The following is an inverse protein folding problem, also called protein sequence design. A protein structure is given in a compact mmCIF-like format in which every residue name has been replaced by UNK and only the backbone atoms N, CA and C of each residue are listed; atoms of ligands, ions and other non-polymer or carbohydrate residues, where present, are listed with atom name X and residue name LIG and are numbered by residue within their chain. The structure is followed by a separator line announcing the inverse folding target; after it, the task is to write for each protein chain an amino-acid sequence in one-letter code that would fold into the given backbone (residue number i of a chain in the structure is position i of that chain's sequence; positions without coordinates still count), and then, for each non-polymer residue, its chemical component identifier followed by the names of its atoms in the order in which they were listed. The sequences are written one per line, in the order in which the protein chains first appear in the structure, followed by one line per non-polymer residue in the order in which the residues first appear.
data_IF_704667081683
#
_entry.id   IF_704667081683
#
_cell.length_a   1.000
_cell.length_b   1.000
_cell.length_c   1.000
_cell.angle_alpha   90.00
_cell.angle_beta   90.00
_cell.angle_gamma   90.00
#
_symmetry.space_group_name_H-M   'P 1'
#
loop_
_entity.id
_entity.type
_entity.pdbx_description
1 polymer ?
#
# COMPACT_ATOMS: atom_id res chain seq x y z
N UNK A 1 8.04 4.90 1.97
CA UNK A 1 7.49 5.89 1.86
C UNK A 1 7.25 6.12 0.23
N UNK A 2 5.81 6.27 0.35
CA UNK A 2 5.01 6.26 -1.38
C UNK A 2 4.53 7.95 -1.29
N UNK A 3 4.36 8.97 -2.31
CA UNK A 3 3.74 10.11 -2.08
C UNK A 3 2.96 10.08 -2.96
N UNK A 4 1.48 10.15 -2.68
CA UNK A 4 0.12 10.18 -3.78
C UNK A 4 -0.42 11.28 -3.46
N UNK A 5 -0.44 12.19 -5.13
CA UNK A 5 -0.69 13.77 -4.65
C UNK A 5 -0.19 14.71 -3.50
N UNK A 6 1.03 14.26 -3.55
CA UNK A 6 1.71 14.99 -2.13
C UNK A 6 1.89 14.78 -0.55
N UNK A 7 0.87 13.77 -0.54
CA UNK A 7 0.65 12.48 1.25
C UNK A 7 1.57 11.48 1.29
N UNK A 8 2.43 11.62 2.39
CA UNK A 8 3.48 10.88 2.61
C UNK A 8 2.50 9.64 3.05
N UNK A 9 2.31 8.12 2.11
CA UNK A 9 1.98 7.08 2.56
C UNK A 9 3.08 6.30 3.38
N UNK A 10 3.28 5.68 4.61
CA UNK A 10 4.00 4.64 5.05
C UNK A 10 3.32 3.07 4.62
N UNK A 11 4.01 2.22 4.33
CA UNK A 11 3.35 1.25 3.41
C UNK A 11 3.10 0.15 4.22
N UNK A 12 3.98 0.01 5.64
CA UNK A 12 3.71 -0.44 7.05
C UNK A 12 2.52 -0.21 7.86
N UNK A 13 1.81 1.04 7.60
CA UNK A 13 0.65 1.19 8.03
C UNK A 13 -0.34 0.79 7.34
N UNK A 14 -0.55 0.55 6.30
CA UNK A 14 -1.65 0.13 5.25
C UNK A 14 -1.28 -1.69 5.16
N UNK A 15 -0.21 -2.33 5.05
CA UNK A 15 0.19 -3.69 5.60
C UNK A 15 -0.52 -3.94 6.57
N UNK A 16 -0.05 -3.56 8.02
CA UNK A 16 -0.47 -3.23 9.44
C UNK A 16 -2.09 -3.10 9.33
N UNK A 17 -3.10 -2.39 8.52
CA UNK A 17 -4.49 -2.45 8.58
C UNK A 17 -4.94 -3.97 7.44
N UNK A 18 -3.93 -4.22 6.48
CA UNK A 18 -4.51 -5.21 5.54
C UNK A 18 -4.42 -6.88 6.70
N UNK A 19 -3.46 -7.08 7.52
CA UNK A 19 -3.33 -8.02 8.55
C UNK A 19 -4.60 -8.04 9.46
N UNK A 20 -5.34 -7.10 9.55
CA UNK A 20 -6.56 -7.00 10.31
C UNK A 20 -7.64 -8.07 9.59
N UNK A 21 -7.52 -8.02 8.12
CA UNK A 21 -8.44 -9.16 7.46
C UNK A 21 -8.24 -10.55 7.61
N UNK A 22 -9.02 -11.14 7.97
CA UNK A 22 -8.83 -12.35 8.68
C UNK A 22 -8.01 -13.55 7.68
N UNK A 23 -8.78 -13.19 6.25
CA UNK A 23 -8.17 -14.16 5.24
C UNK A 23 -6.98 -13.01 4.24
N UNK A 24 -6.02 -12.64 5.05
CA UNK A 24 -5.01 -12.65 4.23
C UNK A 24 -3.63 -13.00 5.18
N UNK A 25 -2.86 -13.69 4.67
CA UNK A 25 -1.89 -14.41 5.54
C UNK A 25 -0.68 -13.71 5.85
N UNK A 26 -0.11 -12.99 4.59
CA UNK A 26 0.96 -12.21 3.82
C UNK A 26 0.77 -10.75 3.47
N UNK A 27 0.77 -9.64 3.58
CA UNK A 27 0.47 -8.76 2.67
C UNK A 27 2.25 -7.88 2.31
N UNK A 28 2.47 -7.56 1.09
CA UNK A 28 3.36 -6.27 0.51
C UNK A 28 2.80 -5.37 0.01
N UNK A 29 2.95 -4.13 0.47
CA UNK A 29 2.92 -2.64 0.02
C UNK A 29 3.62 -1.91 -0.66
N UNK A 30 3.37 -1.58 -2.27
CA UNK A 30 4.50 -0.91 -3.31
C UNK A 30 3.98 0.52 -3.73
N UNK A 31 4.63 1.44 -4.01
CA UNK A 31 4.49 2.53 -4.69
C UNK A 31 4.72 1.82 -6.27
N UNK A 32 3.41 2.55 -6.83
CA UNK A 32 3.75 2.24 -8.34
C UNK A 32 3.35 3.96 -8.90
N UNK A 33 3.92 3.85 -10.47
CA UNK A 33 4.05 5.65 -11.07
C UNK A 33 2.47 5.84 -11.00
N UNK A 34 1.74 6.97 -11.14
CA UNK A 34 0.27 7.34 -11.25
C UNK A 34 0.64 8.79 -12.03
N UNK A 35 0.05 8.90 -13.46
CA UNK A 35 -0.04 9.54 -14.22
C UNK A 35 -0.59 11.32 -13.67
N UNK A 36 -1.45 11.42 -12.54
CA UNK A 36 -2.19 12.42 -11.59
C UNK A 36 -1.37 12.50 -11.12
N UNK A 37 -0.98 11.83 -10.06
CA UNK A 37 -0.72 11.44 -8.35
C UNK A 37 0.80 11.39 -8.18
N UNK A 38 1.75 11.33 -9.19
CA UNK A 38 2.93 10.79 -8.97
C UNK A 38 3.25 9.55 -8.55
N UNK A 39 2.72 8.86 -7.70
CA UNK A 39 2.16 7.47 -7.07
C UNK A 39 1.33 7.00 -6.41
N UNK A 40 0.72 5.81 -6.65
CA UNK A 40 -0.27 5.18 -5.92
C UNK A 40 0.49 3.59 -5.41
N UNK A 41 -0.54 3.62 -4.27
CA UNK A 41 -0.25 2.40 -3.46
C UNK A 41 -0.54 1.18 -4.45
N UNK A 42 -0.22 -0.23 -4.37
CA UNK A 42 -0.47 -1.27 -4.88
C UNK A 42 -0.06 -2.09 -3.72
N UNK A 43 -0.99 -3.10 -3.41
CA UNK A 43 -0.68 -4.53 -2.46
C UNK A 43 -0.63 -5.52 -3.23
N UNK A 44 -0.03 -6.72 -2.87
CA UNK A 44 -0.07 -8.35 -3.17
C UNK A 44 -0.48 -8.61 -1.91
N UNK A 45 -1.14 -9.78 -2.00
CA UNK A 45 -1.75 -10.53 -0.88
C UNK A 45 -1.58 -11.65 -1.12
N UNK A 46 -0.96 -12.78 0.09
CA UNK A 46 -0.93 -13.97 -0.10
C UNK A 46 -2.23 -14.30 0.72
N UNK A 47 -3.45 -15.34 0.41
CA UNK A 47 -4.73 -15.80 1.37
C UNK A 47 -4.39 -16.95 1.56
#
# INVERSE_FOLDING_TARGET
MIIVGGFNIYPQEVEGVLYEHPAIKEAAVVGIPHKEKGEIVKAFIIT
#
